data_IF_679016405670
#
_entry.id   IF_679016405670
#
_cell.length_a   1.000
_cell.length_b   1.000
_cell.length_c   1.000
_cell.angle_alpha   90.00
_cell.angle_beta   90.00
_cell.angle_gamma   90.00
#
_symmetry.space_group_name_H-M   'P 1'
#
loop_
_entity.id
_entity.type
_entity.pdbx_description
1 polymer ?
#
# COMPACT_ATOMS: atom_id res chain seq x y z
N UNK A 1 13.18 -9.59 2.43
CA UNK A 1 13.91 -8.69 3.64
C UNK A 1 13.70 -7.03 3.16
N UNK A 2 12.98 -6.29 4.21
CA UNK A 2 13.20 -4.50 3.81
C UNK A 2 13.95 -4.10 4.62
N UNK A 3 14.76 -3.52 4.23
CA UNK A 3 15.21 -2.66 4.62
C UNK A 3 14.97 -1.16 5.18
N UNK A 4 16.17 -0.03 4.66
CA UNK A 4 15.41 1.61 4.43
C UNK A 4 15.32 1.57 3.16
N UNK A 5 14.85 0.90 2.45
CA UNK A 5 14.21 0.39 1.22
C UNK A 5 13.55 -0.92 0.77
N UNK A 6 12.27 -0.45 0.47
CA UNK A 6 11.52 -1.55 -0.04
C UNK A 6 11.20 -1.41 -1.48
N UNK A 7 11.04 -2.47 -2.23
CA UNK A 7 10.67 -2.36 -3.62
C UNK A 7 9.54 -3.57 -4.15
N UNK A 8 8.67 -3.26 -4.20
CA UNK A 8 7.61 -4.02 -4.96
C UNK A 8 7.29 -3.95 -6.17
N UNK A 9 7.41 -4.96 -7.02
CA UNK A 9 7.46 -4.86 -8.47
C UNK A 9 5.62 -4.30 -8.85
N UNK A 10 5.20 -3.88 -10.02
CA UNK A 10 3.97 -3.62 -10.11
C UNK A 10 2.87 -4.51 -9.97
N UNK A 11 2.03 -4.27 -9.00
CA UNK A 11 0.68 -5.51 -8.98
C UNK A 11 -0.45 -4.62 -9.59
N UNK A 12 -1.16 -5.30 -10.18
CA UNK A 12 -2.52 -5.13 -10.63
C UNK A 12 -3.45 -5.62 -10.02
N UNK A 13 -4.68 -5.00 -8.97
CA UNK A 13 -5.68 -5.22 -8.72
C UNK A 13 -6.88 -5.22 -9.26
N UNK A 14 -7.74 -6.37 -9.48
CA UNK A 14 -8.65 -5.63 -9.87
C UNK A 14 -10.07 -7.66 -9.72
N UNK A 15 -11.23 -6.87 -9.84
CA UNK A 15 -12.42 -7.70 -9.32
C UNK A 15 -13.43 -8.25 -11.17
N UNK A 16 -13.02 -7.25 -11.96
CA UNK A 16 -13.83 -7.52 -13.01
C UNK A 16 -13.54 -8.83 -13.73
N UNK A 17 -14.46 -9.50 -13.58
CA UNK A 17 -13.93 -11.03 -14.22
C UNK A 17 -14.80 -11.43 -15.05
N UNK A 18 -15.07 -12.08 -16.28
CA UNK A 18 -15.92 -12.13 -17.51
C UNK A 18 -16.90 -11.43 -17.93
N UNK A 19 -16.13 -9.84 -18.10
CA UNK A 19 -16.58 -8.71 -18.13
C UNK A 19 -17.91 -8.53 -17.37
N UNK A 20 -18.37 -8.68 -15.93
CA UNK A 20 -18.42 -8.29 -15.39
C UNK A 20 -18.08 -8.23 -13.83
N UNK A 21 -18.37 -7.36 -12.77
CA UNK A 21 -17.86 -5.98 -11.20
C UNK A 21 -18.51 -7.93 -11.11
N UNK A 22 -17.65 -7.70 -9.43
CA UNK A 22 -17.55 -9.16 -8.97
C UNK A 22 -17.65 -8.47 -6.90
N UNK A 23 -18.13 -8.71 -6.71
CA UNK A 23 -17.93 -7.96 -5.02
C UNK A 23 -16.74 -9.38 -4.15
N UNK A 24 -15.69 -8.39 -3.81
CA UNK A 24 -14.21 -9.06 -3.56
C UNK A 24 -13.49 -8.01 -2.71
N UNK A 25 -12.60 -8.47 -1.80
CA UNK A 25 -11.95 -7.64 -0.95
C UNK A 25 -10.49 -8.44 -0.77
N UNK A 26 -9.34 -7.87 -1.22
CA UNK A 26 -8.18 -8.00 -1.56
C UNK A 26 -7.64 -7.98 -0.45
N UNK A 27 -6.22 -8.34 0.22
CA UNK A 27 -5.42 -7.63 0.73
C UNK A 27 -4.04 -8.37 0.39
N UNK A 28 -3.31 -6.94 -0.22
CA UNK A 28 -1.99 -7.38 -0.41
C UNK A 28 -0.77 -6.46 0.57
N UNK A 29 -0.14 -8.21 1.37
CA UNK A 29 0.14 -7.81 3.23
C UNK A 29 1.67 -7.81 1.97
N UNK A 30 2.41 -6.89 2.76
CA UNK A 30 3.80 -6.64 2.77
C UNK A 30 4.16 -7.94 3.77
N UNK A 31 5.52 -8.40 3.66
CA UNK A 31 6.88 -8.84 4.69
C UNK A 31 6.75 -7.80 5.51
N UNK A 32 7.25 -8.42 6.60
CA UNK A 32 7.78 -7.29 7.81
C UNK A 32 8.90 -7.03 7.35
N UNK A 33 8.64 -5.16 7.94
CA UNK A 33 9.55 -4.15 8.02
C UNK A 33 10.26 -3.90 9.37
N UNK A 34 11.46 -3.88 9.36
CA UNK A 34 12.05 -3.83 10.52
C UNK A 34 12.42 -2.06 10.76
N UNK A 35 11.56 -1.36 11.80
CA UNK A 35 11.45 -0.39 12.33
C UNK A 35 12.16 -0.23 13.21
N UNK A 36 12.78 -1.27 14.73
CA UNK A 36 12.94 -1.16 15.70
C UNK A 36 14.10 -0.01 16.31
N UNK A 37 15.43 0.22 14.76
CA UNK A 37 16.12 0.84 15.18
C UNK A 37 15.59 2.17 14.31
N UNK A 38 14.64 2.86 13.87
CA UNK A 38 14.23 4.01 12.93
C UNK A 38 14.06 5.01 14.04
N UNK A 39 13.82 6.46 14.03
CA UNK A 39 13.11 7.05 14.96
C UNK A 39 12.52 7.71 14.17
N UNK A 40 12.42 7.97 12.90
CA UNK A 40 11.56 7.78 11.77
C UNK A 40 11.18 7.42 10.49
N UNK A 41 10.34 6.93 9.90
CA UNK A 41 10.25 5.96 8.67
C UNK A 41 9.06 6.66 7.70
N UNK A 42 9.25 6.45 6.66
CA UNK A 42 8.34 7.18 5.47
C UNK A 42 8.13 5.61 4.73
N UNK A 43 6.31 5.91 4.28
CA UNK A 43 5.89 5.16 2.76
C UNK A 43 5.78 5.87 1.63
N UNK A 44 6.25 5.55 0.59
CA UNK A 44 5.70 5.90 -0.45
C UNK A 44 5.80 5.08 -1.75
N UNK A 45 4.91 5.22 -2.53
CA UNK A 45 4.69 4.44 -3.96
C UNK A 45 4.07 4.99 -4.51
N UNK A 46 4.07 4.42 -5.95
CA UNK A 46 3.36 5.01 -6.99
C UNK A 46 2.30 4.48 -7.19
N UNK A 47 1.30 5.07 -7.68
CA UNK A 47 0.13 3.98 -8.23
C UNK A 47 -0.95 4.70 -8.84
N UNK A 48 -2.08 4.02 -9.65
CA UNK A 48 -2.85 4.49 -10.87
C UNK A 48 -4.00 3.25 -10.53
N UNK A 49 -5.30 4.37 -10.81
CA UNK A 49 -6.29 3.45 -10.08
C UNK A 49 -7.52 3.72 -11.64
N UNK A 50 -8.28 2.96 -12.04
CA UNK A 50 -9.57 3.29 -12.62
C UNK A 50 -10.93 2.54 -12.27
N UNK A 51 -11.91 3.24 -12.14
CA UNK A 51 -13.36 2.34 -11.87
C UNK A 51 -13.77 2.30 -10.68
N UNK A 52 -13.01 2.80 -9.94
CA UNK A 52 -13.19 2.39 -8.71
C UNK A 52 -14.65 3.62 -8.05
N UNK A 53 -15.47 2.87 -7.48
CA UNK A 53 -16.66 4.06 -7.14
C UNK A 53 -16.27 5.17 -6.38
N UNK A 54 -15.63 4.58 -5.17
CA UNK A 54 -14.82 5.26 -4.06
C UNK A 54 -13.43 5.28 -3.67
N UNK A 55 -12.54 5.38 -4.41
CA UNK A 55 -11.23 5.30 -4.40
C UNK A 55 -10.49 5.34 -2.39
N UNK A 56 -11.13 6.38 -1.88
CA UNK A 56 -11.11 6.15 -0.27
C UNK A 56 -11.77 5.47 0.33
N UNK A 57 -12.41 4.50 -0.15
CA UNK A 57 -12.77 3.24 0.77
C UNK A 57 -12.67 2.18 -0.21
N UNK A 58 -12.60 2.21 -1.55
CA UNK A 58 -12.04 0.76 -2.05
C UNK A 58 -10.51 0.51 -2.48
N UNK A 59 -10.02 1.36 -2.33
CA UNK A 59 -8.43 1.40 -2.39
C UNK A 59 -7.35 2.17 -1.15
N UNK A 60 -7.40 1.40 -0.27
CA UNK A 60 -7.07 2.16 0.90
C UNK A 60 -5.53 0.99 1.35
N UNK A 61 -4.77 1.70 2.04
CA UNK A 61 -3.78 1.28 3.14
C UNK A 61 -3.68 1.35 4.83
N UNK A 62 -3.37 -0.06 4.84
CA UNK A 62 -3.42 -0.55 6.23
C UNK A 62 -2.15 -0.60 6.61
N UNK A 63 -2.26 -0.89 8.13
CA UNK A 63 -0.51 -1.28 8.94
C UNK A 63 -1.24 -1.50 10.19
N UNK A 64 0.06 -2.95 11.15
CA UNK A 64 -0.30 -3.58 11.56
C UNK A 64 1.12 -3.90 12.36
N UNK A 65 1.34 -3.89 13.68
CA UNK A 65 2.38 -4.13 13.77
C UNK A 65 2.60 -6.20 13.73
N UNK A 66 3.88 -6.45 13.26
CA UNK A 66 3.97 -7.66 12.84
C UNK A 66 3.77 -8.54 13.75
N UNK A 67 3.00 -9.82 13.59
CA UNK A 67 2.65 -10.74 14.97
C UNK A 67 1.08 -10.46 15.24
N UNK A 68 0.49 -9.28 15.27
CA UNK A 68 -0.91 -8.47 15.31
C UNK A 68 -1.69 -8.66 14.53
N UNK A 69 -3.10 -8.97 14.81
CA UNK A 69 -3.94 -8.60 14.00
C UNK A 69 -4.55 -7.59 14.29
N UNK A 70 -4.22 -6.34 14.50
CA UNK A 70 -4.77 -4.98 14.33
C UNK A 70 -4.13 -4.03 13.92
N UNK A 71 -5.26 -3.96 12.53
CA UNK A 71 -4.92 -3.34 11.51
C UNK A 71 -5.29 -2.15 11.62
N UNK A 72 -4.62 -0.92 11.25
CA UNK A 72 -5.03 0.40 11.33
C UNK A 72 -4.72 0.80 9.68
N UNK A 73 -6.12 1.94 9.66
CA UNK A 73 -6.24 2.43 8.21
C UNK A 73 -5.15 3.71 8.50
N UNK A 74 -4.54 3.96 7.25
CA UNK A 74 -3.79 4.89 6.91
C UNK A 74 -3.74 5.86 5.83
N UNK A 75 -4.31 7.46 5.61
CA UNK A 75 -4.64 7.85 4.84
C UNK A 75 -3.63 7.54 3.36
N UNK A 76 -3.74 7.59 2.41
CA UNK A 76 -2.96 8.25 0.95
C UNK A 76 -3.00 9.38 0.94
N UNK A 77 -1.80 10.13 0.80
CA UNK A 77 -2.44 11.71 0.59
C UNK A 77 -2.68 11.79 -1.00
N UNK A 78 -2.23 11.01 -1.97
CA UNK A 78 -3.14 11.41 -3.55
C UNK A 78 -3.22 10.22 -4.03
N UNK A 79 -4.13 10.50 -4.94
CA UNK A 79 -4.38 9.05 -5.90
C UNK A 79 -4.68 10.22 -7.48
N UNK A 80 -4.33 9.24 -8.35
CA UNK A 80 -4.63 9.56 -9.84
C UNK A 80 -5.88 10.15 -9.67
N UNK A 81 -5.67 11.08 -11.12
CA UNK A 81 -7.42 10.98 -11.61
C UNK A 81 -8.61 10.16 -11.51
N UNK A 82 -7.83 8.95 -11.62
CA UNK A 82 -8.96 7.34 -11.95
C UNK A 82 -9.28 7.39 -13.34
N UNK A 83 -8.99 8.69 -14.89
CA UNK A 83 -9.54 8.83 -16.04
C UNK A 83 -8.26 7.85 -16.79
N UNK A 84 -6.91 7.65 -15.99
CA UNK A 84 -6.13 7.24 -17.37
C UNK A 84 -5.07 6.16 -15.96
N UNK A 85 -3.97 5.68 -16.94
CA UNK A 85 -2.53 4.60 -16.23
C UNK A 85 -1.50 5.38 -16.30
N UNK A 86 -1.86 6.91 -15.91
CA UNK A 86 -0.86 7.84 -15.45
C UNK A 86 -0.58 7.56 -14.08
N UNK A 87 0.33 6.87 -13.44
CA UNK A 87 1.00 7.07 -12.07
C UNK A 87 1.72 8.25 -11.50
N UNK A 88 0.72 8.46 -10.46
CA UNK A 88 0.98 9.40 -9.56
C UNK A 88 2.33 8.81 -8.06
N UNK A 89 2.85 9.81 -7.54
CA UNK A 89 3.30 9.11 -6.09
C UNK A 89 2.34 9.12 -5.26
N UNK A 90 2.02 8.71 -4.23
CA UNK A 90 1.06 8.76 -2.99
C UNK A 90 1.52 9.71 -2.40
N UNK A 91 2.49 10.28 -1.93
CA UNK A 91 2.99 11.46 -1.43
C UNK A 91 3.60 10.62 -0.50
N UNK A 92 4.40 11.74 0.76
CA UNK A 92 5.14 10.96 1.94
C UNK A 92 4.04 10.11 3.13
N UNK A 93 4.27 9.25 3.31
CA UNK A 93 2.74 8.74 4.08
C UNK A 93 4.26 8.19 5.61
N UNK A 94 3.61 9.25 6.66
CA UNK A 94 4.51 8.76 7.67
C UNK A 94 4.20 7.86 8.48
N UNK A 95 5.36 6.74 8.86
CA UNK A 95 5.42 5.81 9.46
C UNK A 95 5.82 6.15 11.14
N UNK A 96 5.18 7.24 11.38
CA UNK A 96 6.38 7.10 12.63
C UNK A 96 6.07 7.05 13.89
N UNK A 97 5.00 6.92 13.98
CA UNK A 97 4.06 5.77 15.41
C UNK A 97 4.31 5.40 15.05
N UNK A 98 5.31 4.11 14.14
CA UNK A 98 5.24 2.65 14.43
C UNK A 98 7.24 2.39 14.32
N UNK A 99 7.77 3.65 14.58
CA UNK A 99 9.22 3.56 14.91
C UNK A 99 9.24 2.67 16.03
N UNK A 100 10.29 2.29 15.78
CA UNK A 100 10.73 1.02 17.27
C UNK A 100 10.12 -0.19 17.39
N UNK A 101 9.54 -0.72 15.87
CA UNK A 101 8.32 -2.27 15.84
C UNK A 101 8.81 -2.70 14.80
N UNK A 102 8.49 -3.92 14.28
CA UNK A 102 8.36 -4.53 13.42
C UNK A 102 7.19 -4.48 12.91
N UNK A 103 6.74 -3.89 11.81
CA UNK A 103 5.72 -3.79 11.21
C UNK A 103 5.15 -4.43 9.23
N UNK A 104 4.13 -4.53 8.91
CA UNK A 104 4.07 -4.75 7.92
C UNK A 104 2.74 -3.86 7.40
N UNK A 105 2.46 -3.23 6.08
CA UNK A 105 1.60 -2.46 5.34
C UNK A 105 0.73 -3.31 4.90
N UNK A 106 -0.23 -3.33 4.40
CA UNK A 106 -1.48 -3.90 3.37
C UNK A 106 -2.10 -2.62 2.41
N UNK A 107 -2.11 -3.26 1.30
CA UNK A 107 -2.93 -2.43 0.60
C UNK A 107 -4.50 -3.31 0.24
N UNK A 108 -5.42 -2.58 0.44
CA UNK A 108 -6.86 -3.15 0.56
C UNK A 108 -7.90 -2.76 -0.56
N UNK A 109 -8.03 -3.90 -0.95
CA UNK A 109 -8.96 -3.54 -2.29
C UNK A 109 -10.41 -4.06 -2.46
N UNK A 110 -11.18 -3.58 -2.09
CA UNK A 110 -12.88 -3.57 -1.96
C UNK A 110 -13.50 -3.48 -3.73
N UNK A 111 -13.95 -4.52 -4.04
CA UNK A 111 -14.98 -4.28 -5.25
C UNK A 111 -16.69 -4.64 -4.66
N UNK A 112 -17.86 -4.03 -5.09
CA UNK A 112 -19.13 -4.60 -5.45
C UNK A 112 -19.75 -5.10 -7.09
N UNK A 113 -20.48 -5.60 -7.03
CA UNK A 113 -21.19 -6.23 -8.48
C UNK A 113 -21.60 -4.79 -8.92
N UNK A 114 -21.47 -3.71 -8.58
CA UNK A 114 -21.65 -2.28 -9.02
C UNK A 114 -20.46 -1.47 -9.48
N UNK A 115 -19.42 -2.11 -8.79
CA UNK A 115 -18.13 -1.53 -9.27
C UNK A 115 -17.09 -2.16 -9.39
N UNK A 116 -16.25 -2.39 -9.79
CA UNK A 116 -14.64 -3.39 -10.16
C UNK A 116 -13.47 -2.22 -10.16
N UNK A 117 -12.96 -1.54 -9.56
CA UNK A 117 -12.23 -1.17 -9.82
C UNK A 117 -10.65 -1.52 -10.22
N UNK A 118 -9.58 -1.40 -10.66
CA UNK A 118 -8.45 -1.80 -11.09
C UNK A 118 -7.32 -0.63 -10.43
N UNK A 119 -6.75 -0.95 -10.09
CA UNK A 119 -5.19 -0.34 -9.24
C UNK A 119 -3.96 -1.18 -9.58
N UNK A 120 -3.38 -0.61 -9.90
CA UNK A 120 -1.75 -0.71 -10.11
C UNK A 120 -0.94 0.18 -9.30
N UNK A 121 -0.26 -0.41 -8.23
CA UNK A 121 1.21 -0.31 -7.04
C UNK A 121 2.23 -0.75 -7.76
N UNK A 122 2.94 0.39 -7.99
CA UNK A 122 4.66 -0.27 -7.86
C UNK A 122 5.66 0.92 -6.97
N UNK A 123 6.79 0.64 -7.38
CA UNK A 123 7.55 1.39 -6.72
C UNK A 123 7.32 1.85 -4.97
N UNK A 124 7.02 0.87 -4.74
CA UNK A 124 6.90 0.69 -3.13
C UNK A 124 7.91 0.44 -1.94
N UNK A 125 8.42 1.40 -1.48
CA UNK A 125 9.65 2.00 -0.60
C UNK A 125 8.97 2.60 0.92
N UNK A 126 10.03 1.93 1.62
CA UNK A 126 9.86 2.25 3.08
C UNK A 126 11.38 3.13 3.20
N UNK A 127 11.54 4.32 3.57
CA UNK A 127 12.65 5.22 3.90
C UNK A 127 12.40 5.08 5.50
N UNK A 128 13.72 5.25 5.99
CA UNK A 128 13.82 4.89 7.83
C UNK A 128 15.06 5.90 7.68
N UNK A 129 15.36 6.44 8.50
CA UNK A 129 16.93 6.66 9.53
C UNK A 129 17.33 5.80 10.29
N UNK A 130 18.23 5.83 10.60
CA UNK A 130 18.97 5.51 11.47
C UNK A 130 19.50 3.99 11.24
N UNK A 131 19.03 3.15 11.73
CA UNK A 131 19.87 1.92 11.32
C UNK A 131 18.65 0.57 10.69
N UNK A 132 18.05 1.12 9.78
CA UNK A 132 16.75 0.60 9.24
C UNK A 132 17.99 -0.42 8.10
N UNK A 133 18.05 -1.83 8.56
CA UNK A 133 18.91 -2.40 7.36
C UNK A 133 18.50 -2.14 6.20
N UNK A 134 19.49 -2.45 5.18
CA UNK A 134 19.34 -1.77 4.04
C UNK A 134 19.57 -3.08 3.28
N UNK A 135 18.42 -3.94 2.50
CA UNK A 135 18.85 -5.11 1.79
C UNK A 135 19.52 -5.15 0.17
N UNK A 136 20.39 -6.03 0.43
CA UNK A 136 21.06 -6.17 -1.15
C UNK A 136 19.98 -6.43 -2.40
N UNK A 137 20.57 -4.96 -3.04
CA UNK A 137 19.53 -4.66 -3.97
C UNK A 137 20.50 -5.76 -5.48
#
# INVERSE_FOLDING_TARGET
MFGNGLHIMKVDISAFVNNQNKAAESWLISPSVDLTKSSDATLVFDHAYKFAADKTKDLTLWVTETGKDAWAQIAIPNYSDGASWTFVSSGNISLKDYVGKNIQFAFKYVSTTEAAGMWEVKNVKVVGDGDVPNPPV
#
